data_IF_205405175264
#
_entry.id   IF_205405175264
#
_cell.length_a   1.000
_cell.length_b   1.000
_cell.length_c   1.000
_cell.angle_alpha   90.00
_cell.angle_beta   90.00
_cell.angle_gamma   90.00
#
_symmetry.space_group_name_H-M   'P 1'
#
loop_
_entity.id
_entity.type
_entity.pdbx_description
1 polymer ?
#
# COMPACT_ATOMS: atom_id res chain seq x y z
N UNK A 1 -52.96 23.43 5.26
CA UNK A 1 -52.49 24.00 6.55
C UNK A 1 -51.36 22.59 6.55
N UNK A 2 -50.22 23.03 6.17
CA UNK A 2 -48.32 23.02 6.17
C UNK A 2 -47.77 22.11 6.59
N UNK A 3 -46.85 21.67 5.35
CA UNK A 3 -45.56 22.28 5.70
C UNK A 3 -45.15 21.66 7.33
N UNK A 4 -43.95 20.91 7.53
CA UNK A 4 -42.36 20.60 6.82
C UNK A 4 -41.80 19.45 7.60
N UNK A 5 -40.65 18.97 7.39
CA UNK A 5 -39.47 19.23 6.82
C UNK A 5 -38.44 17.74 6.58
N UNK A 6 -37.74 18.12 5.52
CA UNK A 6 -36.17 17.29 5.52
C UNK A 6 -36.10 16.78 6.37
N UNK A 7 -34.83 15.84 6.34
CA UNK A 7 -33.69 15.00 7.25
C UNK A 7 -33.04 14.02 6.31
N UNK A 8 -33.16 13.45 4.92
CA UNK A 8 -32.22 12.64 4.61
C UNK A 8 -30.62 13.49 4.92
N UNK A 9 -30.53 12.82 6.15
CA UNK A 9 -29.14 12.54 6.54
C UNK A 9 -28.46 12.28 5.10
N UNK A 10 -27.66 13.23 4.55
CA UNK A 10 -26.09 12.62 3.58
C UNK A 10 -25.50 11.70 4.61
N UNK A 11 -25.30 10.30 3.82
CA UNK A 11 -24.43 9.50 4.28
C UNK A 11 -22.96 9.86 2.90
N UNK A 12 -22.80 11.30 3.39
CA UNK A 12 -21.19 11.55 2.51
C UNK A 12 -20.24 11.29 3.00
N UNK A 13 -19.88 9.80 3.24
CA UNK A 13 -18.80 9.44 3.23
C UNK A 13 -18.19 7.70 2.49
N UNK A 14 -19.00 7.65 1.37
CA UNK A 14 -18.71 6.44 0.39
C UNK A 14 -17.63 6.43 -0.12
N UNK A 15 -17.26 7.83 -0.74
CA UNK A 15 -16.37 7.56 -1.91
C UNK A 15 -15.05 7.50 -2.08
N UNK A 16 -14.55 8.03 -0.89
CA UNK A 16 -13.08 7.64 -0.20
C UNK A 16 -12.59 6.42 0.00
N UNK A 17 -13.91 5.88 0.48
CA UNK A 17 -13.47 4.25 1.02
C UNK A 17 -14.23 3.04 -0.14
N UNK A 18 -14.51 3.23 -1.01
CA UNK A 18 -14.55 2.63 -2.38
C UNK A 18 -13.45 2.33 -3.42
N UNK A 19 -12.26 4.19 -3.33
CA UNK A 19 -11.44 4.05 -3.95
C UNK A 19 -10.02 3.33 -3.41
N UNK A 20 -10.09 3.10 -1.52
CA UNK A 20 -8.90 2.86 -1.28
C UNK A 20 -9.16 1.27 -1.70
N UNK A 21 -10.37 1.15 -1.55
CA UNK A 21 -10.71 -0.98 -0.59
C UNK A 21 -10.30 -1.43 -2.51
N UNK A 22 -10.77 -0.26 -3.79
CA UNK A 22 -10.13 -0.73 -5.23
C UNK A 22 -8.52 -1.01 -5.58
N UNK A 23 -7.77 0.13 -4.65
CA UNK A 23 -6.53 0.20 -4.82
C UNK A 23 -5.96 -0.96 -4.18
N UNK A 24 -5.98 -1.09 -2.80
CA UNK A 24 -5.90 -2.97 -2.04
C UNK A 24 -6.10 -3.97 -3.39
N UNK A 25 -7.24 -3.56 -3.62
CA UNK A 25 -7.52 -4.90 -4.54
C UNK A 25 -6.68 -5.08 -5.78
N UNK A 26 -6.54 -3.80 -6.53
CA UNK A 26 -5.33 -4.03 -7.64
C UNK A 26 -4.15 -3.96 -6.88
N UNK A 27 -3.75 -3.20 -6.29
CA UNK A 27 -2.33 -4.17 -5.76
C UNK A 27 -1.80 -5.59 -5.55
N UNK A 28 -2.95 -6.14 -4.58
CA UNK A 28 -2.82 -7.56 -4.51
C UNK A 28 -2.58 -8.15 -6.11
N UNK A 29 -3.52 -8.01 -7.34
CA UNK A 29 -3.79 -8.57 -7.93
C UNK A 29 -2.49 -7.99 -8.92
N UNK A 30 -1.67 -7.05 -9.14
CA UNK A 30 -0.97 -6.51 -9.55
C UNK A 30 0.65 -7.87 -8.70
N UNK A 31 0.81 -7.32 -7.69
CA UNK A 31 1.46 -8.71 -6.54
C UNK A 31 1.60 -9.87 -7.21
N UNK A 32 0.27 -10.63 -7.17
CA UNK A 32 -0.07 -12.32 -7.75
C UNK A 32 0.56 -12.13 -9.26
N UNK A 33 0.20 -10.95 -9.74
CA UNK A 33 1.31 -10.96 -11.71
C UNK A 33 2.53 -11.31 -11.29
N UNK A 34 3.02 -9.99 -10.85
CA UNK A 34 4.63 -10.20 -10.69
C UNK A 34 5.00 -11.49 -10.54
N UNK A 35 4.44 -12.32 -8.88
CA UNK A 35 5.04 -13.50 -9.04
C UNK A 35 4.94 -14.38 -9.87
N UNK A 36 3.81 -14.54 -10.12
CA UNK A 36 3.28 -15.27 -11.89
C UNK A 36 4.76 -15.11 -12.92
N UNK A 37 4.54 -13.66 -13.19
CA UNK A 37 5.55 -13.65 -14.44
C UNK A 37 7.24 -14.35 -13.73
N UNK A 38 7.97 -14.23 -13.08
CA UNK A 38 8.93 -14.54 -12.76
C UNK A 38 9.73 -13.44 -12.54
N UNK A 39 9.57 -12.08 -13.06
CA UNK A 39 10.53 -11.04 -13.54
C UNK A 39 10.97 -10.34 -11.97
N UNK A 40 12.18 -10.12 -11.88
CA UNK A 40 12.49 -8.80 -11.12
C UNK A 40 11.99 -7.43 -11.51
N UNK A 41 10.92 -7.37 -11.82
CA UNK A 41 10.53 -5.74 -12.30
C UNK A 41 10.82 -4.68 -11.77
N UNK A 42 10.67 -4.77 -10.07
CA UNK A 42 11.25 -4.00 -9.37
C UNK A 42 12.60 -3.78 -9.30
N UNK A 43 13.62 -4.33 -9.84
CA UNK A 43 14.99 -3.89 -10.07
C UNK A 43 15.48 -3.81 -11.34
N UNK A 44 14.35 -4.08 -12.19
CA UNK A 44 13.97 -3.39 -13.31
C UNK A 44 14.11 -1.85 -13.61
N UNK A 45 13.49 -1.30 -15.05
CA UNK A 45 13.72 -0.13 -15.04
C UNK A 45 12.00 0.25 -14.92
N UNK A 46 11.65 1.51 -14.60
CA UNK A 46 10.38 1.54 -13.61
C UNK A 46 9.63 2.46 -15.04
N UNK A 47 10.25 2.53 -16.20
CA UNK A 47 8.96 2.05 -17.68
C UNK A 47 8.48 0.87 -17.78
N UNK A 48 9.45 -0.26 -17.73
CA UNK A 48 9.24 -1.50 -17.39
C UNK A 48 8.03 -2.19 -16.50
N UNK A 49 7.93 -1.78 -15.19
CA UNK A 49 7.24 -1.72 -14.81
C UNK A 49 5.71 -0.40 -14.88
N UNK A 50 5.59 0.17 -14.76
CA UNK A 50 4.96 1.14 -15.65
C UNK A 50 4.16 0.42 -16.61
N UNK A 51 4.74 -0.22 -17.47
CA UNK A 51 3.55 -0.77 -18.91
C UNK A 51 3.42 -2.32 -17.97
N UNK A 52 3.78 -3.22 -17.71
CA UNK A 52 3.26 -4.41 -16.75
C UNK A 52 2.19 -3.66 -15.82
N UNK A 53 1.96 -2.60 -14.97
CA UNK A 53 0.77 -2.11 -14.02
C UNK A 53 -0.06 -1.47 -15.27
N UNK A 54 -0.12 -0.81 -16.66
CA UNK A 54 -0.76 -0.54 -17.09
C UNK A 54 -1.85 -1.36 -17.75
N UNK A 55 -0.87 -2.84 -18.03
CA UNK A 55 -1.21 -3.89 -18.95
C UNK A 55 -2.19 -4.89 -18.23
N UNK A 56 -2.03 -4.90 -16.79
CA UNK A 56 -2.75 -5.75 -15.66
C UNK A 56 -3.88 -4.29 -15.23
N UNK A 57 -3.96 -3.44 -14.85
CA UNK A 57 -5.01 -2.30 -14.63
C UNK A 57 -5.50 -2.68 -16.06
N UNK A 58 -5.52 -2.69 -17.00
CA UNK A 58 -6.27 -2.78 -18.22
C UNK A 58 -7.11 -3.93 -18.05
N UNK A 59 -6.68 -5.22 -18.12
CA UNK A 59 -7.06 -6.54 -17.90
C UNK A 59 -8.11 -6.99 -16.66
N UNK A 60 -7.45 -5.95 -15.83
CA UNK A 60 -8.58 -6.22 -14.07
C UNK A 60 -9.83 -5.05 -14.56
N UNK A 61 -9.78 -3.88 -15.09
CA UNK A 61 -11.19 -2.91 -15.77
C UNK A 61 -12.14 -3.94 -16.51
N UNK A 62 -11.17 -4.69 -17.92
CA UNK A 62 -12.02 -5.23 -19.23
C UNK A 62 -12.86 -6.54 -18.40
N UNK A 63 -12.21 -7.19 -17.05
CA UNK A 63 -12.67 -8.32 -16.65
C UNK A 63 -14.17 -8.24 -15.72
N UNK A 64 -13.84 -6.96 -15.15
CA UNK A 64 -14.89 -6.31 -14.20
C UNK A 64 -16.03 -5.32 -14.81
N UNK A 65 -15.80 -5.08 -16.43
CA UNK A 65 -16.28 -4.54 -17.06
C UNK A 65 -16.59 -2.67 -16.22
N UNK A 66 -15.56 -2.11 -15.59
CA UNK A 66 -15.85 -0.90 -14.49
C UNK A 66 -15.57 0.15 -15.95
N UNK A 67 -16.63 1.05 -16.08
CA UNK A 67 -16.35 2.12 -16.69
C UNK A 67 -15.69 3.24 -16.07
N UNK A 68 -14.20 2.97 -16.62
CA UNK A 68 -12.83 3.75 -16.14
C UNK A 68 -12.85 4.62 -17.60
N UNK A 69 -12.69 6.03 -17.25
CA UNK A 69 -11.97 6.95 -18.49
C UNK A 69 -10.41 6.36 -19.27
N UNK A 70 -9.89 6.16 -20.31
CA UNK A 70 -8.48 5.91 -20.20
C UNK A 70 -7.49 7.07 -19.89
N UNK A 71 -7.72 8.10 -19.45
CA UNK A 71 -7.03 9.13 -18.57
C UNK A 71 -6.88 8.38 -17.05
N UNK A 72 -8.18 7.89 -16.54
CA UNK A 72 -8.59 7.42 -15.24
C UNK A 72 -7.43 6.30 -14.99
N UNK A 73 -7.37 5.67 -15.88
CA UNK A 73 -7.11 4.42 -16.17
C UNK A 73 -5.28 4.54 -15.86
N UNK A 74 -4.48 5.66 -16.58
CA UNK A 74 -2.95 5.67 -16.63
C UNK A 74 -2.96 6.49 -15.37
N UNK A 75 -3.64 7.45 -15.06
CA UNK A 75 -3.21 7.89 -13.91
C UNK A 75 -3.14 6.60 -12.26
N UNK A 76 -4.51 5.90 -12.35
CA UNK A 76 -3.97 5.17 -11.25
C UNK A 76 -3.30 3.88 -11.36
N UNK A 77 -2.90 3.65 -12.85
CA UNK A 77 -1.64 2.86 -13.05
C UNK A 77 -0.68 3.65 -12.51
N UNK A 78 0.06 4.96 -12.31
CA UNK A 78 1.19 6.02 -12.24
C UNK A 78 0.87 5.78 -10.68
N UNK A 79 -0.29 5.92 -10.25
CA UNK A 79 -0.13 5.91 -9.01
C UNK A 79 0.15 4.63 -7.86
N UNK A 80 -0.56 3.49 -8.71
CA UNK A 80 0.46 2.02 -8.47
C UNK A 80 1.51 1.82 -8.90
N UNK A 81 2.12 2.42 -9.38
CA UNK A 81 3.74 2.36 -9.68
C UNK A 81 4.52 3.08 -8.86
N UNK A 82 3.76 4.06 -8.06
CA UNK A 82 4.48 5.23 -7.48
C UNK A 82 4.12 4.48 -5.96
N UNK A 83 3.28 3.34 -5.59
CA UNK A 83 3.12 3.07 -4.43
C UNK A 83 3.79 1.83 -4.28
N UNK A 84 3.95 0.80 -5.70
CA UNK A 84 4.93 -0.20 -5.33
C UNK A 84 6.40 0.02 -5.47
N UNK A 85 7.09 1.80 -5.21
CA UNK A 85 8.52 2.27 -5.41
C UNK A 85 8.35 2.58 -4.13
N UNK A 86 7.27 3.10 -3.62
CA UNK A 86 7.51 4.15 -2.48
C UNK A 86 7.30 3.69 -1.48
N UNK A 87 6.33 3.74 -0.60
CA UNK A 87 5.91 3.21 0.90
C UNK A 87 5.32 2.12 0.80
N UNK A 88 5.18 1.18 -0.88
CA UNK A 88 3.91 -0.18 -0.86
C UNK A 88 3.02 0.38 -0.80
N UNK A 89 2.55 -1.42 -0.18
CA UNK A 89 1.28 -1.30 0.74
C UNK A 89 0.64 -0.66 1.52
N UNK A 90 2.03 0.09 2.28
CA UNK A 90 1.26 0.78 3.68
C UNK A 90 1.17 1.93 3.51
N UNK A 91 0.81 2.91 2.02
CA UNK A 91 0.94 3.90 1.97
C UNK A 91 -1.55 4.29 2.50
N UNK A 92 -1.89 2.67 2.20
CA UNK A 92 -2.95 3.04 2.70
C UNK A 92 -3.16 2.68 3.75
N UNK A 93 -2.50 2.10 4.52
CA UNK A 93 -2.52 2.34 6.36
C UNK A 93 -2.46 3.21 6.80
N UNK A 94 -1.04 3.92 6.75
CA UNK A 94 -1.09 4.95 7.11
C UNK A 94 -1.53 6.77 6.69
N UNK A 95 -2.90 6.22 6.12
CA UNK A 95 -3.83 7.30 5.58
C UNK A 95 -4.42 6.88 6.42
N UNK A 96 -5.21 5.52 7.16
CA UNK A 96 -6.07 5.16 7.86
C UNK A 96 -5.91 5.69 9.25
N UNK A 97 -7.26 7.03 9.40
CA UNK A 97 -6.55 7.22 10.95
C UNK A 97 -7.47 6.39 12.05
N UNK A 98 -8.09 5.13 11.92
CA UNK A 98 -8.35 4.21 13.28
C UNK A 98 -7.36 3.23 13.39
N UNK A 99 -6.29 3.04 12.39
CA UNK A 99 -4.84 2.66 12.57
C UNK A 99 -4.14 3.02 13.27
N UNK A 100 -3.67 2.33 14.89
CA UNK A 100 -3.27 2.68 16.04
C UNK A 100 -1.89 2.40 16.10
N UNK A 101 -1.64 0.57 15.40
CA UNK A 101 -0.36 0.33 15.06
C UNK A 101 -0.30 -0.51 13.71
N UNK A 102 1.04 -0.40 13.02
CA UNK A 102 1.52 -1.38 11.75
C UNK A 102 2.22 -2.80 12.44
N UNK A 103 2.19 -3.73 12.24
CA UNK A 103 2.74 -4.82 12.13
C UNK A 103 3.47 -5.74 11.19
N UNK A 104 4.92 -5.65 10.84
CA UNK A 104 5.26 -6.43 9.75
C UNK A 104 6.09 -7.50 9.74
N UNK A 105 5.66 -8.66 9.82
CA UNK A 105 6.49 -9.92 10.01
C UNK A 105 6.82 -10.59 9.02
N UNK A 106 6.69 -10.24 8.14
CA UNK A 106 7.00 -10.86 6.10
C UNK A 106 6.26 -10.07 5.25
N UNK A 107 6.59 -10.48 4.12
CA UNK A 107 5.69 -9.79 2.91
C UNK A 107 4.17 -10.29 3.02
N UNK A 108 3.52 -11.21 3.46
CA UNK A 108 2.47 -11.86 3.30
C UNK A 108 1.73 -11.58 4.92
N UNK A 109 2.60 -11.14 6.45
CA UNK A 109 1.86 -10.89 7.20
C UNK A 109 2.32 -9.79 7.78
N UNK A 110 1.03 -9.18 7.63
CA UNK A 110 0.78 -7.50 8.09
C UNK A 110 -0.28 -7.58 8.82
N UNK A 111 -0.39 -6.92 10.13
CA UNK A 111 -1.33 -6.87 11.40
C UNK A 111 -1.33 -5.48 11.06
N UNK A 112 -2.75 -4.59 11.30
CA UNK A 112 -2.97 -3.46 12.19
C UNK A 112 -3.50 -3.34 13.61
N UNK A 113 -3.56 -2.79 14.80
CA UNK A 113 -4.30 -2.18 16.12
C UNK A 113 -5.54 -1.39 15.21
N UNK A 114 -6.66 -1.48 15.87
CA UNK A 114 -7.58 -0.79 15.66
C UNK A 114 -8.39 -0.80 16.58
N UNK A 115 -8.66 0.38 17.47
CA UNK A 115 -9.26 0.28 19.03
C UNK A 115 -8.46 -0.78 19.84
N UNK A 116 -6.94 -0.72 20.02
CA UNK A 116 -6.83 -1.92 20.87
C UNK A 116 -7.11 -3.17 20.56
N UNK A 117 -7.68 -3.63 19.01
CA UNK A 117 -7.59 -5.07 18.82
C UNK A 117 -6.59 -5.22 17.67
N UNK A 118 -5.85 -6.02 17.63
CA UNK A 118 -4.85 -6.65 16.19
C UNK A 118 -5.59 -7.52 15.62
N UNK A 119 -5.77 -6.91 14.09
CA UNK A 119 -6.42 -7.36 12.66
C UNK A 119 -5.31 -7.84 11.91
N UNK A 120 -5.63 -8.73 11.21
CA UNK A 120 -4.77 -9.30 9.93
C UNK A 120 -5.43 -8.50 8.66
N UNK A 121 -4.64 -7.81 8.21
CA UNK A 121 -4.80 -7.37 6.62
C UNK A 121 -4.56 -7.93 5.78
N UNK A 122 -5.56 -7.55 4.44
CA UNK A 122 -5.37 -8.11 2.83
C UNK A 122 -4.00 -7.43 2.50
N UNK A 123 -3.39 -6.95 3.23
CA UNK A 123 -2.12 -6.47 2.58
C UNK A 123 -0.89 -7.37 1.97
N UNK A 124 0.15 -7.21 0.93
CA UNK A 124 0.90 -8.14 0.65
C UNK A 124 2.10 -7.35 0.19
N UNK A 125 3.11 -7.17 0.92
CA UNK A 125 4.73 -7.06 -0.40
C UNK A 125 5.29 -8.25 -1.16
N UNK A 126 5.45 -7.65 -2.08
CA UNK A 126 6.39 -8.62 -3.29
C UNK A 126 7.35 -9.80 -2.78
N UNK A 127 8.03 -9.27 -1.91
CA UNK A 127 9.27 -10.20 -1.26
C UNK A 127 9.99 -9.49 0.45
N UNK A 128 10.34 -10.06 0.72
CA UNK A 128 11.32 -9.68 2.23
C UNK A 128 11.94 -7.85 1.67
N UNK A 129 12.84 -8.82 -0.07
CA UNK A 129 13.59 -7.84 -0.30
C UNK A 129 12.71 -6.04 -0.38
N UNK A 130 11.42 -6.06 -0.70
CA UNK A 130 10.59 -4.96 -1.09
C UNK A 130 10.09 -4.50 0.38
N UNK A 131 9.73 -4.75 1.54
CA UNK A 131 9.49 -5.12 2.89
C UNK A 131 10.79 -4.07 3.19
N UNK A 132 12.16 -4.88 3.15
CA UNK A 132 13.07 -3.89 3.36
C UNK A 132 13.28 -2.38 2.53
N UNK A 133 13.37 -2.67 1.20
CA UNK A 133 13.06 -1.30 0.43
C UNK A 133 12.30 0.05 1.34
N UNK A 134 11.06 -0.38 1.30
CA UNK A 134 10.33 0.70 1.76
C UNK A 134 10.35 0.93 3.37
N UNK A 135 11.19 -0.23 4.19
CA UNK A 135 11.85 0.04 5.56
C UNK A 135 12.71 1.28 4.88
N UNK A 136 14.02 1.28 4.35
CA UNK A 136 14.90 2.16 3.90
C UNK A 136 14.13 3.64 3.39
N UNK A 137 13.31 3.31 2.86
CA UNK A 137 12.42 4.72 2.48
C UNK A 137 11.62 5.66 3.41
N UNK A 138 11.79 4.69 4.67
CA UNK A 138 10.76 5.31 5.88
C UNK A 138 11.63 6.14 6.47
N UNK A 139 13.37 5.88 6.30
CA UNK A 139 14.36 5.46 6.84
C UNK A 139 14.99 6.73 6.95
N UNK A 140 14.91 7.08 5.43
CA UNK A 140 16.06 7.71 4.84
C UNK A 140 15.92 9.29 5.54
N UNK A 141 14.97 9.87 5.02
CA UNK A 141 14.68 11.11 5.67
C UNK A 141 15.25 10.98 7.44
N UNK A 142 15.28 10.53 7.81
CA UNK A 142 15.89 10.43 9.23
C UNK A 142 17.38 10.34 9.35
N UNK A 143 17.96 9.87 8.47
CA UNK A 143 19.24 9.67 8.17
C UNK A 143 19.31 8.27 8.51
N UNK A 144 18.75 7.42 9.27
CA UNK A 144 19.21 6.14 9.53
C UNK A 144 19.01 5.35 9.02
N UNK A 145 19.98 3.98 8.78
CA UNK A 145 19.76 2.71 7.64
C UNK A 145 19.36 1.63 8.40
N UNK A 146 19.17 0.51 7.77
CA UNK A 146 18.88 -0.50 8.01
C UNK A 146 19.12 -1.42 6.97
N UNK A 147 20.39 -2.35 7.41
CA UNK A 147 20.73 -3.19 6.45
C UNK A 147 21.83 -4.16 7.32
N UNK A 148 22.45 -5.18 6.53
CA UNK A 148 23.26 -6.00 7.50
C UNK A 148 23.94 -5.32 7.82
N UNK A 149 24.87 -4.17 7.60
CA UNK A 149 25.81 -3.56 8.98
C UNK A 149 25.29 -3.15 10.09
N UNK A 150 23.79 -2.41 10.15
CA UNK A 150 22.98 -2.05 10.64
C UNK A 150 21.76 -3.07 10.87
N UNK A 151 21.63 -4.21 11.57
CA UNK A 151 20.46 -4.85 11.33
C UNK A 151 18.85 -4.38 12.31
N UNK A 152 19.66 -3.59 13.16
CA UNK A 152 18.23 -2.79 14.00
C UNK A 152 17.81 -1.16 14.19
N UNK A 153 17.15 -1.17 14.20
CA UNK A 153 16.57 0.39 14.19
C UNK A 153 15.31 0.61 15.46
N UNK A 154 15.52 1.61 16.17
CA UNK A 154 14.66 2.32 16.44
C UNK A 154 14.58 3.83 16.18
N UNK A 155 13.61 4.18 15.93
CA UNK A 155 13.35 5.74 15.68
C UNK A 155 11.86 6.14 15.66
N UNK A 156 11.94 7.60 15.79
CA UNK A 156 10.75 8.40 15.87
C UNK A 156 10.66 9.61 14.44
N UNK A 157 9.14 9.02 13.68
CA UNK A 157 8.95 9.90 12.97
C UNK A 157 9.32 11.40 13.16
N UNK A 158 8.78 12.33 12.23
CA UNK A 158 8.48 13.54 11.82
C UNK A 158 6.99 14.01 12.43
N UNK A 159 5.62 13.18 12.41
CA UNK A 159 4.69 12.78 12.75
C UNK A 159 4.40 12.71 14.34
N UNK A 160 5.79 12.38 14.88
CA UNK A 160 5.78 11.79 16.32
C UNK A 160 5.62 10.17 16.12
N UNK A 161 5.52 9.82 15.54
CA UNK A 161 4.87 8.13 15.59
C UNK A 161 6.45 7.53 15.71
N UNK A 162 6.45 5.96 16.07
CA UNK A 162 7.70 5.23 16.03
C UNK A 162 7.55 4.00 15.16
N UNK A 163 8.74 4.23 15.10
CA UNK A 163 9.44 3.06 14.03
C UNK A 163 10.33 1.82 14.48
N UNK A 164 10.02 0.56 14.43
CA UNK A 164 10.40 -0.09 15.12
C UNK A 164 11.08 -1.16 14.10
N UNK A 165 12.51 -1.45 13.75
CA UNK A 165 12.22 -2.58 12.83
C UNK A 165 13.81 -3.67 12.63
N UNK A 166 13.58 -4.79 12.60
CA UNK A 166 15.38 -5.88 12.54
C UNK A 166 15.05 -6.57 11.43
N UNK A 167 16.05 -6.69 10.81
CA UNK A 167 16.09 -8.13 9.67
C UNK A 167 17.32 -9.27 10.41
N UNK A 168 17.38 -10.21 9.34
CA UNK A 168 17.74 -11.56 10.25
C UNK A 168 18.81 -11.31 9.22
N UNK A 169 20.11 -11.86 9.63
CA UNK A 169 20.75 -12.75 11.17
C UNK A 169 21.10 -12.02 12.21
N UNK A 170 20.19 -11.66 13.37
CA UNK A 170 21.49 -10.98 14.42
C UNK A 170 22.40 -12.10 14.82
N UNK A 171 23.32 -12.29 14.46
CA UNK A 171 24.52 -13.21 14.98
C UNK A 171 25.21 -12.98 16.22
#
# INVERSE_FOLDING_TARGET
MAEKLFGVSSRGSGQADDGQGLKLVLHRYIIDGIEESGKNLLEGSRPALAQFVIDKVAEYVARLRLAISRYEMERLAEELVDELTGFGPLEVLLRDTSVTEILVNGPGKVFVERDGVLHHTDLRFIDSHHVERVMQSILAPLGRRLDESSPMVDARLPDGSRVNAIIPPIA
#
